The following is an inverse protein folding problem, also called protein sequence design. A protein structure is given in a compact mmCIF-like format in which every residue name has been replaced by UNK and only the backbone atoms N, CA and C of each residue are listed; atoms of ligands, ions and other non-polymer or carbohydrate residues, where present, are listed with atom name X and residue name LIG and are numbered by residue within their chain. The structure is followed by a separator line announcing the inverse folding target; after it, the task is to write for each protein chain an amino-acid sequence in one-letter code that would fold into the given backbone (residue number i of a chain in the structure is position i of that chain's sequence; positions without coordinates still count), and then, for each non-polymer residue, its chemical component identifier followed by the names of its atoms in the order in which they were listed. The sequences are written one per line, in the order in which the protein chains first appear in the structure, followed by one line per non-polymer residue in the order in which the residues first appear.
data_IF_038385785154
#
_entry.id   IF_038385785154
#
_cell.length_a   1.000
_cell.length_b   1.000
_cell.length_c   1.000
_cell.angle_alpha   90.00
_cell.angle_beta   90.00
_cell.angle_gamma   90.00
#
_symmetry.space_group_name_H-M   'P 1'
#
loop_
_entity.id
_entity.type
_entity.pdbx_description
1 polymer ?
#
# COMPACT_ATOMS: atom_id res chain seq x y z
N UNK A 1 -1.32 2.81 21.03
CA UNK A 1 -1.17 1.01 20.52
C UNK A 1 0.80 1.30 20.52
N UNK A 2 0.74 -0.10 19.44
CA UNK A 2 2.16 -0.21 19.47
C UNK A 2 3.17 1.14 18.81
N UNK A 3 2.47 1.76 17.91
CA UNK A 3 3.31 2.89 17.07
C UNK A 3 2.66 4.22 17.97
N UNK A 4 2.09 4.19 19.21
CA UNK A 4 1.26 5.63 19.03
C UNK A 4 2.32 6.63 19.58
N UNK A 5 2.38 7.57 18.51
CA UNK A 5 3.26 8.96 18.78
C UNK A 5 4.92 9.10 19.28
N UNK A 6 5.58 7.58 19.19
CA UNK A 6 7.10 7.40 19.32
C UNK A 6 7.74 8.15 18.92
N UNK A 7 7.63 8.27 17.99
CA UNK A 7 8.38 9.31 17.28
C UNK A 7 8.00 10.73 16.56
N UNK A 8 6.81 10.86 16.14
CA UNK A 8 6.08 12.35 16.53
C UNK A 8 6.19 13.32 17.80
N UNK A 9 6.28 12.48 18.86
CA UNK A 9 6.72 13.88 19.58
C UNK A 9 7.49 13.38 20.95
N UNK A 10 8.75 13.91 21.28
CA UNK A 10 9.87 13.97 22.12
C UNK A 10 9.75 14.71 23.12
N UNK A 11 10.18 13.73 24.49
CA UNK A 11 10.04 14.64 25.12
C UNK A 11 11.60 14.66 25.56
N UNK A 12 11.91 16.23 26.39
CA UNK A 12 13.28 16.22 26.79
C UNK A 12 13.37 15.44 28.54
N UNK A 13 14.20 15.08 28.69
CA UNK A 13 14.67 13.64 29.52
C UNK A 13 14.44 14.78 31.34
N UNK A 14 14.82 15.97 31.32
CA UNK A 14 14.98 16.73 32.53
C UNK A 14 13.94 17.51 32.61
N UNK A 15 13.25 18.58 31.85
CA UNK A 15 12.71 19.42 32.09
C UNK A 15 10.72 18.83 31.13
N UNK A 16 10.50 17.41 30.73
CA UNK A 16 10.08 17.14 30.50
C UNK A 16 8.77 17.59 29.41
N UNK A 17 9.41 18.59 28.84
CA UNK A 17 9.12 19.38 27.72
C UNK A 17 8.27 18.70 26.65
N UNK A 18 6.94 18.75 25.93
CA UNK A 18 7.30 18.19 24.84
C UNK A 18 7.70 19.35 23.10
N UNK A 19 8.17 18.27 22.63
CA UNK A 19 9.04 18.83 21.49
C UNK A 19 8.09 17.76 20.23
N UNK A 20 7.59 18.78 19.47
CA UNK A 20 7.40 18.09 17.83
C UNK A 20 7.72 18.46 16.88
N UNK A 21 8.97 17.48 16.24
CA UNK A 21 9.94 18.28 15.18
C UNK A 21 9.06 18.41 14.42
N UNK A 22 7.70 18.00 13.58
CA UNK A 22 7.10 18.31 12.85
C UNK A 22 6.39 19.83 12.93
N UNK A 23 6.12 20.34 13.96
CA UNK A 23 6.09 21.60 14.38
C UNK A 23 6.82 22.89 14.06
N UNK A 24 8.25 22.35 13.65
CA UNK A 24 9.04 23.19 13.73
C UNK A 24 10.17 23.33 12.46
N UNK A 25 9.70 22.62 11.58
CA UNK A 25 10.25 23.08 10.19
C UNK A 25 10.30 24.48 9.69
N UNK A 26 9.54 24.85 9.57
CA UNK A 26 8.99 26.48 9.10
C UNK A 26 8.01 27.27 10.39
N UNK A 27 8.32 28.45 10.29
CA UNK A 27 8.02 29.59 10.69
C UNK A 27 6.22 29.89 10.05
N UNK A 28 5.97 29.46 9.20
CA UNK A 28 4.80 29.80 8.25
C UNK A 28 3.95 28.37 8.15
N UNK A 29 4.57 27.33 8.68
CA UNK A 29 3.78 26.18 7.91
C UNK A 29 2.54 25.87 8.84
N UNK A 30 1.66 25.03 8.52
CA UNK A 30 0.36 24.23 9.52
C UNK A 30 0.71 23.69 10.54
N UNK A 31 -0.31 23.81 11.37
CA UNK A 31 0.20 22.24 12.51
C UNK A 31 -0.04 21.21 11.75
N UNK A 32 0.88 20.32 12.90
CA UNK A 32 0.64 18.72 12.96
C UNK A 32 -0.13 18.39 13.72
N UNK A 33 -0.77 18.04 14.18
CA UNK A 33 -1.91 17.22 15.61
C UNK A 33 -1.65 16.10 15.39
N UNK A 34 -1.17 15.38 16.14
CA UNK A 34 -1.43 13.89 16.72
C UNK A 34 -1.98 13.42 18.12
N UNK A 35 -2.91 12.76 18.17
CA UNK A 35 -3.81 12.29 19.56
C UNK A 35 -3.84 10.80 19.20
N UNK A 36 -3.75 10.06 20.51
CA UNK A 36 -4.06 8.89 21.02
C UNK A 36 -5.37 9.13 21.25
N UNK A 37 -6.52 8.37 19.95
CA UNK A 37 -7.70 8.53 20.73
C UNK A 37 -7.85 7.40 22.02
N UNK A 38 -8.99 7.76 22.56
CA UNK A 38 -9.61 6.83 23.50
C UNK A 38 -11.24 6.07 22.86
N UNK A 39 -11.70 6.48 22.09
CA UNK A 39 -12.91 5.95 21.33
C UNK A 39 -12.66 4.26 20.80
N UNK A 40 -13.67 3.72 20.73
CA UNK A 40 -13.38 2.26 19.72
C UNK A 40 -13.48 3.28 18.56
N UNK A 41 -13.26 1.82 17.22
CA UNK A 41 -12.74 2.45 16.07
C UNK A 41 -14.18 2.27 15.49
N UNK A 42 -15.08 2.54 15.54
CA UNK A 42 -15.99 2.61 15.31
C UNK A 42 -16.34 4.11 15.53
N UNK A 43 -16.26 4.73 16.71
CA UNK A 43 -16.39 6.01 16.88
C UNK A 43 -15.10 6.97 16.46
N UNK A 44 -13.95 6.63 16.52
CA UNK A 44 -13.23 7.59 16.19
C UNK A 44 -13.02 7.47 14.34
N UNK A 45 -13.30 6.72 13.43
CA UNK A 45 -13.21 6.69 12.71
C UNK A 45 -14.35 7.21 11.72
N UNK A 46 -15.82 7.26 12.55
CA UNK A 46 -16.91 8.28 12.64
C UNK A 46 -16.25 9.63 12.46
N UNK A 47 -16.10 9.74 13.56
CA UNK A 47 -15.47 11.84 13.89
C UNK A 47 -14.45 11.66 13.13
N UNK A 48 -13.39 11.03 12.65
CA UNK A 48 -12.50 11.04 11.52
C UNK A 48 -13.03 11.81 10.02
N UNK A 49 -14.26 11.09 9.82
CA UNK A 49 -14.90 11.16 8.80
C UNK A 49 -15.29 12.51 8.14
N UNK A 50 -16.69 12.44 9.50
CA UNK A 50 -17.06 14.00 9.58
C UNK A 50 -15.82 15.38 9.34
N UNK A 51 -14.68 15.22 10.44
CA UNK A 51 -14.10 15.84 10.11
C UNK A 51 -13.42 16.12 9.17
N UNK A 52 -12.82 14.87 8.07
CA UNK A 52 -12.50 15.25 7.08
C UNK A 52 -13.49 16.03 5.97
N UNK A 53 -15.10 15.77 6.02
CA UNK A 53 -16.02 16.65 5.52
C UNK A 53 -15.72 18.53 5.72
N UNK A 54 -15.47 18.78 6.84
CA UNK A 54 -15.94 20.26 7.48
C UNK A 54 -14.52 20.96 7.33
N UNK A 55 -13.38 19.94 6.69
CA UNK A 55 -12.14 20.61 7.11
C UNK A 55 -11.05 20.07 5.90
N UNK A 56 -12.13 20.13 4.50
CA UNK A 56 -11.36 19.67 3.29
C UNK A 56 -9.77 19.61 2.62
N UNK A 57 -9.37 20.84 3.29
CA UNK A 57 -7.94 21.22 3.31
C UNK A 57 -7.16 20.85 4.34
N UNK A 58 -7.26 20.13 5.15
CA UNK A 58 -6.66 19.15 6.28
C UNK A 58 -6.33 17.77 5.94
N UNK A 59 -5.12 17.65 5.96
CA UNK A 59 -4.67 15.69 5.54
C UNK A 59 -5.60 15.09 6.68
N UNK A 60 -6.80 14.67 7.00
CA UNK A 60 -7.05 13.79 7.65
C UNK A 60 -6.60 12.69 7.93
N UNK A 61 -5.91 11.65 8.76
CA UNK A 61 -5.54 11.00 8.82
C UNK A 61 -6.09 9.70 10.09
N UNK A 62 -6.41 8.92 10.12
CA UNK A 62 -6.41 7.61 11.06
C UNK A 62 -5.61 6.71 11.09
N UNK A 63 -5.01 6.17 11.64
CA UNK A 63 -4.30 4.77 12.53
C UNK A 63 -5.26 3.70 12.77
N UNK A 64 -4.68 2.85 12.72
CA UNK A 64 -5.47 1.41 13.17
C UNK A 64 -4.60 0.98 14.38
N UNK A 65 -4.63 0.36 15.75
CA UNK A 65 -3.47 -0.15 16.02
C UNK A 65 -3.32 -1.62 15.41
N UNK A 66 -4.02 -1.98 14.97
CA UNK A 66 -3.77 -3.20 13.93
C UNK A 66 -4.83 -3.04 12.42
N UNK A 67 -4.29 -3.46 11.66
CA UNK A 67 -5.30 -3.27 10.09
C UNK A 67 -7.19 -3.89 10.63
N UNK A 68 -6.07 -5.43 11.07
CA UNK A 68 -7.60 -6.09 11.73
C UNK A 68 -8.97 -4.97 12.60
N UNK A 69 -8.44 -4.57 13.25
CA UNK A 69 -9.01 -3.87 14.25
C UNK A 69 -10.27 -2.70 13.24
N UNK A 70 -9.92 -2.68 12.07
CA UNK A 70 -10.73 -1.55 11.01
C UNK A 70 -12.10 -2.71 10.73
N UNK A 71 -12.17 -3.66 11.27
CA UNK A 71 -13.65 -4.70 11.43
C UNK A 71 -14.41 -3.95 12.15
N UNK A 72 -14.34 -3.59 13.20
CA UNK A 72 -14.48 -2.72 14.69
C UNK A 72 -15.64 -1.81 13.83
N UNK A 73 -15.13 -1.04 12.70
CA UNK A 73 -15.55 0.05 12.22
C UNK A 73 -16.49 -0.15 10.70
N UNK A 74 -16.78 -1.62 10.51
CA UNK A 74 -17.18 -1.92 9.42
C UNK A 74 -18.43 -1.25 8.62
N UNK A 75 -19.23 -0.60 9.94
CA UNK A 75 -20.58 -0.07 9.64
C UNK A 75 -20.11 1.60 8.67
N UNK A 76 -19.01 2.35 9.46
CA UNK A 76 -18.57 3.54 9.06
C UNK A 76 -18.06 3.43 7.50
N UNK A 77 -17.20 2.02 7.42
CA UNK A 77 -16.74 1.99 6.22
C UNK A 77 -17.75 2.39 5.18
N UNK A 78 -18.78 1.12 5.11
CA UNK A 78 -19.47 0.91 4.56
C UNK A 78 -20.77 1.40 3.56
N UNK A 79 -21.00 2.23 5.18
CA UNK A 79 -22.61 3.01 4.81
C UNK A 79 -21.64 4.54 4.73
N UNK A 80 -20.77 5.19 5.06
CA UNK A 80 -20.31 6.66 5.18
C UNK A 80 -18.80 6.70 4.34
N UNK A 81 -17.89 6.00 4.35
CA UNK A 81 -16.75 6.46 4.08
C UNK A 81 -16.35 6.15 2.30
N UNK A 82 -17.08 4.46 1.64
CA UNK A 82 -17.24 4.02 0.81
C UNK A 82 -18.25 4.52 -0.09
N UNK A 83 -19.29 4.85 0.34
CA UNK A 83 -20.96 5.09 -0.33
C UNK A 83 -21.28 6.53 -0.25
N UNK A 84 -20.52 7.30 0.85
CA UNK A 84 -21.19 8.39 0.98
C UNK A 84 -21.47 9.86 -0.13
N UNK A 85 -20.06 9.71 -0.81
CA UNK A 85 -20.08 10.63 -2.17
C UNK A 85 -21.55 9.96 -2.99
N UNK A 86 -21.26 8.45 -3.38
CA UNK A 86 -22.62 7.94 -4.05
C UNK A 86 -24.04 8.25 -3.73
N UNK A 87 -24.09 7.95 -2.14
CA UNK A 87 -25.24 8.82 -1.77
C UNK A 87 -25.12 9.85 -1.61
N UNK A 88 -24.73 10.80 -1.24
CA UNK A 88 -24.93 11.92 -0.89
C UNK A 88 -24.49 12.86 -0.89
N UNK A 89 -23.28 12.80 -2.12
CA UNK A 89 -22.36 13.77 -2.59
C UNK A 89 -21.44 14.57 -1.96
N UNK A 90 -20.90 13.32 -1.28
CA UNK A 90 -20.07 14.04 0.09
C UNK A 90 -18.53 13.21 0.09
N UNK A 91 -17.89 13.94 -0.55
CA UNK A 91 -16.10 13.65 -0.60
C UNK A 91 -15.62 13.74 0.43
N UNK A 92 -15.05 12.89 1.11
CA UNK A 92 -14.00 12.47 1.95
C UNK A 92 -12.73 12.40 1.29
N UNK A 93 -11.75 13.11 1.66
CA UNK A 93 -10.50 13.66 1.58
C UNK A 93 -9.63 12.36 2.75
N UNK A 94 -10.50 11.67 3.39
CA UNK A 94 -9.68 10.41 4.93
C UNK A 94 -8.95 9.90 4.54
N UNK A 95 -7.61 9.43 5.18
CA UNK A 95 -6.45 8.59 5.10
C UNK A 95 -6.63 7.70 5.83
N UNK A 96 -7.23 6.00 5.65
CA UNK A 96 -6.94 5.19 6.78
C UNK A 96 -5.65 4.47 6.61
N UNK A 97 -4.73 4.08 7.51
CA UNK A 97 -3.64 4.07 7.52
C UNK A 97 -3.91 2.32 8.35
N UNK A 98 -3.70 1.40 7.59
CA UNK A 98 -4.27 0.00 8.21
C UNK A 98 -2.50 -0.95 8.31
N UNK A 99 -2.29 -1.15 9.28
CA UNK A 99 -0.98 -1.89 9.68
C UNK A 99 -1.41 -3.39 8.74
N UNK A 100 -0.72 -4.35 7.92
CA UNK A 100 -0.82 -4.93 7.05
C UNK A 100 0.04 -5.68 6.48
N UNK A 101 0.49 -7.15 6.89
CA UNK A 101 1.98 -7.48 6.26
C UNK A 101 2.03 -9.02 6.92
N UNK A 102 2.64 -10.44 6.66
CA UNK A 102 2.47 -11.56 7.04
C UNK A 102 4.09 -11.21 8.01
N UNK A 103 3.67 -11.41 9.33
CA UNK A 103 5.41 -11.14 9.91
C UNK A 103 5.46 -12.18 11.12
N UNK A 104 4.71 -13.47 11.46
CA UNK A 104 4.40 -14.31 11.98
C UNK A 104 4.13 -14.10 13.46
N UNK A 105 2.98 -13.04 13.49
CA UNK A 105 2.46 -11.96 14.92
C UNK A 105 1.27 -12.90 15.27
N UNK A 106 0.65 -13.81 14.24
CA UNK A 106 -0.80 -13.89 14.58
C UNK A 106 -1.96 -13.27 13.36
N UNK A 107 -3.16 -13.59 13.38
CA UNK A 107 -3.80 -13.16 12.57
C UNK A 107 -4.54 -11.45 12.66
N UNK A 108 -4.91 -11.07 13.91
CA UNK A 108 -5.02 -9.95 14.09
C UNK A 108 -3.84 -8.78 13.81
N UNK A 109 -2.22 -9.32 13.71
CA UNK A 109 -1.15 -8.33 13.29
C UNK A 109 -0.81 -8.40 11.73
N UNK A 110 -1.86 -9.19 11.42
CA UNK A 110 -1.34 -9.65 9.68
C UNK A 110 -2.19 -9.08 8.68
N UNK A 111 -3.48 -9.21 9.04
CA UNK A 111 -4.42 -8.90 7.58
C UNK A 111 -5.36 -7.74 8.39
N UNK A 112 -5.32 -6.55 7.43
CA UNK A 112 -6.29 -4.93 7.23
C UNK A 112 -7.54 -5.73 6.72
N UNK A 113 -7.84 -7.12 5.88
CA UNK A 113 -8.65 -7.59 5.12
C UNK A 113 -8.53 -6.61 3.86
N UNK A 114 -7.85 -6.73 2.93
CA UNK A 114 -7.29 -5.87 1.94
C UNK A 114 -8.53 -6.35 1.06
N UNK A 115 -8.83 -7.59 0.68
CA UNK A 115 -10.10 -7.77 -0.10
C UNK A 115 -11.05 -7.27 0.40
N UNK A 116 -11.72 -7.08 1.12
CA UNK A 116 -13.22 -6.54 1.55
C UNK A 116 -12.90 -4.80 1.40
N UNK A 117 -11.80 -4.40 1.33
CA UNK A 117 -11.66 -2.54 0.74
C UNK A 117 -11.41 -2.95 -0.84
N UNK A 118 -11.57 -3.77 -1.63
CA UNK A 118 -11.23 -4.28 -3.09
C UNK A 118 -12.91 -4.41 -3.72
N UNK A 119 -13.40 -5.44 -2.68
CA UNK A 119 -15.25 -5.09 -2.98
C UNK A 119 -15.82 -4.55 -2.96
N UNK A 120 -15.23 -3.24 -2.09
CA UNK A 120 -15.83 -1.93 -2.40
C UNK A 120 -16.01 -0.82 -2.97
N UNK A 121 -14.91 -1.74 -3.52
CA UNK A 121 -14.24 -0.32 -5.08
C UNK A 121 -15.31 -0.43 -6.29
N UNK A 122 -16.02 0.59 -6.14
CA UNK A 122 -16.21 1.26 -7.79
C UNK A 122 -16.81 2.59 -8.08
N UNK A 123 -17.00 2.81 -9.61
CA UNK A 123 -16.98 4.43 -9.73
C UNK A 123 -15.96 5.35 -9.07
N UNK A 124 -14.76 4.94 -8.96
CA UNK A 124 -13.87 5.65 -8.55
C UNK A 124 -13.92 6.15 -7.17
N UNK A 125 -14.49 5.48 -6.42
CA UNK A 125 -14.72 5.93 -5.09
C UNK A 125 -13.96 6.54 -4.05
N UNK A 126 -13.24 5.51 -3.97
CA UNK A 126 -12.09 5.15 -3.01
C UNK A 126 -10.36 4.84 -3.68
N UNK A 127 -9.45 4.86 -3.04
CA UNK A 127 -8.43 4.46 -3.34
C UNK A 127 -7.57 3.58 -2.44
N UNK A 128 -7.22 2.38 -2.90
CA UNK A 128 -6.53 1.55 -2.25
C UNK A 128 -5.08 1.28 -2.81
N UNK A 129 -3.99 1.65 -1.73
CA UNK A 129 -2.50 1.49 -1.97
C UNK A 129 -1.35 0.29 -0.99
N UNK A 130 -0.41 0.33 -1.30
CA UNK A 130 0.28 -0.79 -0.20
C UNK A 130 1.70 -0.42 -1.05
N UNK A 131 2.33 0.98 -0.12
CA UNK A 131 3.55 1.41 -0.61
C UNK A 131 4.60 0.58 -0.38
N UNK A 132 5.74 0.50 -1.20
CA UNK A 132 6.79 -0.59 -1.06
C UNK A 132 8.09 0.89 -0.98
N UNK A 133 7.77 1.76 -1.00
CA UNK A 133 8.96 2.47 -0.89
C UNK A 133 9.00 4.02 0.06
N UNK A 134 9.63 4.62 0.99
CA UNK A 134 9.71 5.61 1.38
C UNK A 134 8.85 7.24 0.94
N UNK A 135 9.64 7.17 -0.36
CA UNK A 135 9.32 8.08 -1.36
C UNK A 135 7.80 8.14 -2.06
N UNK A 136 7.52 6.58 -2.00
CA UNK A 136 5.94 6.42 -3.20
C UNK A 136 4.97 6.94 -1.88
N UNK A 137 5.20 6.33 -0.67
CA UNK A 137 4.38 6.70 0.55
C UNK A 137 4.36 8.49 0.99
N UNK A 138 5.34 8.93 0.75
CA UNK A 138 5.63 10.45 0.96
C UNK A 138 4.33 10.98 -0.22
N UNK A 139 4.96 10.46 -1.81
CA UNK A 139 3.95 11.47 -2.69
C UNK A 139 2.77 10.40 -2.68
N UNK A 140 1.98 9.77 -1.99
CA UNK A 140 0.72 9.20 -1.97
C UNK A 140 0.07 10.42 -1.22
N UNK A 141 0.46 10.62 0.08
CA UNK A 141 -0.02 11.67 0.90
C UNK A 141 0.08 13.15 0.37
N UNK A 142 1.32 13.43 -0.34
CA UNK A 142 1.17 15.06 -1.15
C UNK A 142 0.25 14.63 -2.12
N UNK A 143 0.10 13.64 -2.71
CA UNK A 143 -0.82 13.68 -3.78
C UNK A 143 -2.39 13.54 -3.38
N UNK A 144 -3.04 13.36 -2.38
CA UNK A 144 -4.08 13.61 -1.66
C UNK A 144 -4.27 14.95 -1.27
N UNK A 145 -3.38 15.50 -1.10
CA UNK A 145 -3.68 17.44 -0.90
C UNK A 145 -3.51 17.80 -2.36
N UNK A 146 -2.41 17.49 -2.79
CA UNK A 146 -2.64 18.49 -4.36
C UNK A 146 -3.77 17.97 -5.31
N UNK A 147 -4.08 16.76 -5.58
CA UNK A 147 -5.62 17.00 -6.15
C UNK A 147 -6.73 17.88 -5.71
N UNK A 148 -7.96 18.44 -6.82
CA UNK A 148 -8.51 19.38 -6.55
C UNK A 148 -9.50 18.60 -6.11
N UNK A 149 -9.77 17.43 -6.01
CA UNK A 149 -10.83 16.29 -5.92
C UNK A 149 -10.42 15.96 -4.26
N UNK A 150 -11.51 15.02 -3.44
CA UNK A 150 -11.42 14.48 -2.61
C UNK A 150 -12.04 13.22 -2.41
N UNK A 151 -11.07 12.22 -2.45
CA UNK A 151 -11.40 10.74 -2.32
C UNK A 151 -10.81 9.73 -1.23
N UNK A 152 -11.45 9.18 -0.50
CA UNK A 152 -10.77 8.58 0.59
C UNK A 152 -9.75 7.54 0.40
N UNK A 153 -8.27 7.67 0.57
CA UNK A 153 -7.17 6.82 0.75
C UNK A 153 -7.34 5.91 1.96
N UNK A 154 -6.96 4.10 1.43
CA UNK A 154 -6.67 3.43 1.75
C UNK A 154 -5.34 2.63 1.65
N UNK A 155 -4.64 3.29 2.93
CA UNK A 155 -3.32 2.84 2.86
C UNK A 155 -3.03 1.24 3.82
N UNK A 156 -2.68 -0.03 2.97
CA UNK A 156 -1.64 -1.10 3.93
C UNK A 156 -0.51 -0.77 3.72
N UNK A 157 -0.30 -0.76 5.49
CA UNK A 157 0.99 -0.16 6.42
C UNK A 157 1.72 -1.24 6.96
N UNK A 158 2.64 -1.90 6.08
CA UNK A 158 3.18 -3.32 6.41
C UNK A 158 4.30 -2.46 7.82
N UNK A 159 4.67 -3.27 9.11
CA UNK A 159 5.17 -2.74 10.16
C UNK A 159 6.75 -3.14 9.63
N UNK A 160 7.38 -4.11 9.46
CA UNK A 160 8.52 -4.58 9.01
C UNK A 160 9.19 -3.39 8.15
N UNK A 161 8.32 -2.65 7.28
CA UNK A 161 8.81 -1.42 5.91
C UNK A 161 9.35 -0.59 6.61
N UNK A 162 8.82 -0.08 8.02
CA UNK A 162 9.32 1.09 9.15
C UNK A 162 10.99 0.84 9.08
N UNK A 163 11.42 -0.51 9.52
CA UNK A 163 12.96 -0.35 9.81
C UNK A 163 13.27 -1.19 8.94
N UNK A 164 13.00 -1.81 7.47
CA UNK A 164 13.69 -3.17 6.81
C UNK A 164 14.73 -1.95 5.48
N UNK A 165 15.76 -2.50 6.02
CA UNK A 165 17.19 -2.07 5.22
C UNK A 165 16.49 -1.50 3.96
N UNK A 166 16.31 -2.43 2.87
CA UNK A 166 16.51 -2.32 1.65
C UNK A 166 15.11 -1.77 1.05
N UNK A 167 14.01 -1.17 2.12
CA UNK A 167 12.92 0.27 2.14
C UNK A 167 13.40 1.30 2.38
N UNK A 168 14.08 1.76 1.52
CA UNK A 168 15.26 3.60 0.94
C UNK A 168 14.41 3.93 0.30
N UNK A 169 14.66 5.17 0.02
CA UNK A 169 14.28 6.08 -0.79
C UNK A 169 15.89 6.90 -0.86
N UNK A 170 16.32 7.73 -2.36
CA UNK A 170 17.42 8.58 -2.24
C UNK A 170 16.78 9.66 -2.05
N UNK A 171 17.13 10.84 -1.37
CA UNK A 171 16.66 12.16 -0.73
C UNK A 171 15.81 12.74 -2.27
N UNK A 172 16.62 12.89 -3.38
CA UNK A 172 16.10 13.33 -4.61
C UNK A 172 14.44 12.72 -5.08
N UNK A 173 14.21 11.55 -4.71
CA UNK A 173 12.87 10.89 -4.95
C UNK A 173 11.63 11.74 -4.52
N UNK A 174 12.44 12.40 -3.27
CA UNK A 174 11.48 13.33 -2.34
C UNK A 174 10.90 14.60 -3.16
N UNK A 175 12.01 14.88 -4.06
CA UNK A 175 11.62 16.43 -4.72
C UNK A 175 10.19 16.79 -5.19
N UNK A 176 10.09 18.41 -5.58
CA UNK A 176 9.31 18.49 -6.61
C UNK A 176 8.85 17.90 -7.93
N UNK A 177 9.88 17.10 -8.75
CA UNK A 177 10.13 16.72 -9.68
C UNK A 177 9.47 15.21 -9.95
N UNK A 178 9.23 14.52 -8.85
CA UNK A 178 8.97 13.03 -8.75
C UNK A 178 7.39 13.38 -7.97
N UNK A 179 6.73 12.13 -8.23
CA UNK A 179 4.91 12.18 -8.04
C UNK A 179 5.21 10.52 -7.71
N UNK A 180 3.76 10.45 -7.18
CA UNK A 180 3.27 8.60 -6.62
C UNK A 180 3.46 7.98 -8.11
N UNK A 181 4.02 6.92 -7.65
CA UNK A 181 4.11 5.84 -9.25
C UNK A 181 3.17 4.40 -8.26
N UNK A 182 2.24 4.41 -9.14
CA UNK A 182 1.21 3.68 -9.00
C UNK A 182 1.55 2.37 -9.61
N UNK A 183 2.67 2.10 -10.20
CA UNK A 183 3.90 1.07 -10.86
C UNK A 183 5.15 0.84 -10.41
N UNK A 184 5.74 0.75 -9.76
CA UNK A 184 6.95 0.24 -9.38
C UNK A 184 7.29 -0.85 -10.07
N UNK A 185 8.68 -0.83 -11.04
CA UNK A 185 9.81 -1.66 -11.99
C UNK A 185 10.61 -2.61 -10.89
N UNK A 186 11.74 -3.98 -11.04
CA UNK A 186 12.16 -3.97 -10.02
C UNK A 186 13.72 -3.05 -10.51
N UNK A 187 13.98 -2.84 -8.88
CA UNK A 187 15.10 -2.03 -8.53
C UNK A 187 16.77 -2.73 -9.17
N UNK A 188 16.37 -4.20 -9.69
CA UNK A 188 17.69 -4.36 -10.58
C UNK A 188 17.88 -3.68 -11.29
N UNK A 189 16.89 -3.27 -12.43
CA UNK A 189 17.28 -2.44 -13.08
C UNK A 189 18.02 -0.66 -12.96
N UNK A 190 17.87 -0.73 -11.82
CA UNK A 190 18.12 0.55 -11.48
C UNK A 190 19.85 0.80 -10.39
N UNK A 191 19.92 -0.50 -10.89
CA UNK A 191 21.61 0.08 -9.72
C UNK A 191 21.49 -0.12 -8.55
N UNK A 192 20.30 -0.09 -8.06
CA UNK A 192 19.66 0.20 -6.39
C UNK A 192 20.23 -0.73 -5.45
N UNK A 193 21.02 -0.62 -4.36
CA UNK A 193 21.53 -2.11 -3.09
C UNK A 193 21.70 -2.61 -3.43
N UNK A 194 23.20 -2.88 -4.31
CA UNK A 194 23.87 -3.98 -4.84
C UNK A 194 22.97 -5.01 -5.36
N UNK A 195 21.73 -4.99 -6.06
CA UNK A 195 21.00 -6.05 -6.27
C UNK A 195 21.58 -6.69 -7.68
N UNK A 196 20.99 -8.03 -7.66
CA UNK A 196 21.74 -8.69 -9.00
C UNK A 196 21.01 -7.90 -9.96
N UNK A 197 22.18 -7.33 -10.96
CA UNK A 197 22.02 -6.79 -12.10
C UNK A 197 21.16 -7.88 -13.13
N UNK A 198 20.53 -7.14 -13.23
CA UNK A 198 19.53 -7.88 -14.88
C UNK A 198 20.21 -7.49 -15.80
N UNK A 199 20.54 -8.41 -16.94
CA UNK A 199 21.30 -8.26 -18.16
C UNK A 199 19.88 -7.60 -18.71
N UNK A 200 19.62 -5.95 -19.23
CA UNK A 200 18.67 -5.25 -20.07
C UNK A 200 17.98 -5.65 -21.24
N UNK A 201 17.80 -7.52 -21.08
CA UNK A 201 17.14 -7.77 -22.24
C UNK A 201 15.72 -8.32 -21.60
N UNK A 202 14.58 -7.71 -22.11
CA UNK A 202 13.64 -8.00 -21.49
C UNK A 202 13.31 -9.22 -22.35
N UNK A 203 13.45 -9.99 -23.52
CA UNK A 203 13.68 -10.79 -24.25
C UNK A 203 14.02 -12.13 -23.82
N UNK A 204 14.69 -12.08 -22.58
CA UNK A 204 15.50 -13.24 -21.91
C UNK A 204 14.42 -13.59 -20.71
N UNK A 205 13.56 -12.33 -20.01
CA UNK A 205 13.12 -12.98 -18.91
C UNK A 205 12.18 -13.63 -19.37
N UNK A 206 11.50 -14.71 -18.23
CA UNK A 206 10.99 -16.11 -18.52
C UNK A 206 9.57 -15.85 -17.48
N UNK A 207 10.14 -15.14 -16.54
CA UNK A 207 8.96 -14.82 -15.75
C UNK A 207 8.75 -13.33 -15.02
N UNK A 208 7.76 -12.83 -15.33
CA UNK A 208 7.26 -11.62 -14.68
C UNK A 208 6.49 -11.77 -13.64
N UNK A 209 6.81 -11.58 -12.21
CA UNK A 209 6.09 -11.76 -10.85
C UNK A 209 5.43 -10.19 -10.56
N UNK A 210 4.40 -10.31 -10.77
CA UNK A 210 3.96 -8.86 -9.62
C UNK A 210 2.91 -9.53 -8.82
N UNK A 211 3.26 -8.73 -7.49
CA UNK A 211 3.15 -8.55 -5.97
C UNK A 211 2.55 -6.89 -5.88
N UNK A 212 2.06 -6.88 -4.58
CA UNK A 212 1.94 -5.68 -4.11
C UNK A 212 2.73 -5.94 -2.67
N UNK A 213 2.88 -4.69 -2.06
CA UNK A 213 3.53 -4.77 -0.57
C UNK A 213 5.04 -5.30 -0.37
N UNK A 214 5.29 -5.93 0.92
CA UNK A 214 6.29 -5.90 1.85
C UNK A 214 6.90 -7.24 1.05
N UNK A 215 6.30 -8.42 0.72
CA UNK A 215 6.22 -9.57 -0.24
C UNK A 215 7.43 -9.60 -1.12
N UNK A 216 7.55 -7.99 -2.15
CA UNK A 216 8.64 -7.98 -3.04
C UNK A 216 9.79 -8.21 -1.91
N UNK A 217 10.25 -7.70 -0.95
CA UNK A 217 11.70 -7.73 -0.49
C UNK A 217 12.13 -9.04 -0.11
N UNK A 218 10.77 -9.98 0.08
CA UNK A 218 11.41 -11.77 0.24
C UNK A 218 11.53 -11.97 -1.12
N UNK A 219 10.70 -11.56 -2.16
CA UNK A 219 11.36 -11.87 -3.67
C UNK A 219 12.38 -12.01 -3.82
N UNK A 220 12.58 -10.37 -3.88
CA UNK A 220 14.13 -10.41 -4.27
C UNK A 220 15.46 -10.73 -3.47
N UNK A 221 15.19 -11.16 -2.08
CA UNK A 221 16.09 -11.84 -1.37
C UNK A 221 16.22 -13.05 -1.91
N UNK A 222 15.43 -13.90 -2.31
CA UNK A 222 14.82 -15.54 -2.55
C UNK A 222 15.53 -15.31 -4.31
N UNK A 223 15.46 -14.34 -5.08
CA UNK A 223 16.29 -14.24 -6.13
C UNK A 223 17.74 -14.13 -6.13
N UNK A 224 17.92 -13.36 -5.15
CA UNK A 224 19.34 -12.99 -4.88
C UNK A 224 19.85 -14.08 -4.50
N UNK A 225 19.74 -14.89 -3.77
CA UNK A 225 20.18 -15.91 -3.12
C UNK A 225 20.45 -17.26 -3.87
N UNK A 226 18.86 -17.27 -5.15
CA UNK A 226 19.39 -19.05 -6.16
C UNK A 226 19.68 -17.83 -7.54
N UNK A 227 20.33 -16.77 -7.56
CA UNK A 227 21.03 -16.07 -8.67
C UNK A 227 20.38 -16.32 -10.04
N UNK A 228 18.92 -15.89 -9.95
CA UNK A 228 17.92 -16.23 -11.00
C UNK A 228 17.39 -14.72 -11.65
N UNK A 229 18.31 -14.60 -12.86
CA UNK A 229 18.54 -13.36 -13.61
C UNK A 229 17.24 -13.65 -14.25
N UNK A 230 16.71 -14.95 -14.46
CA UNK A 230 15.09 -14.78 -16.14
C UNK A 230 14.01 -14.48 -15.18
N UNK A 231 14.19 -14.11 -13.91
CA UNK A 231 12.86 -13.60 -13.01
C UNK A 231 12.56 -11.97 -13.32
N UNK A 232 11.79 -11.10 -13.00
CA UNK A 232 11.39 -9.93 -12.95
C UNK A 232 10.42 -9.15 -12.12
N UNK A 233 10.44 -8.71 -11.50
CA UNK A 233 9.29 -8.16 -10.70
C UNK A 233 8.36 -6.97 -10.74
N UNK A 234 7.35 -7.06 -10.45
CA UNK A 234 6.14 -5.67 -10.72
C UNK A 234 5.71 -5.35 -9.77
N UNK A 235 5.68 -4.01 -8.80
CA UNK A 235 5.06 -3.79 -7.78
C UNK A 235 3.74 -2.68 -8.51
N UNK A 236 2.66 -3.40 -8.08
CA UNK A 236 1.58 -2.78 -8.01
C UNK A 236 1.09 -2.42 -7.00
N UNK A 237 1.55 -0.44 -6.70
CA UNK A 237 1.34 0.15 -5.81
C UNK A 237 -0.08 0.69 -5.28
N UNK A 238 -0.60 0.77 -6.66
CA UNK A 238 -2.09 1.15 -6.61
C UNK A 238 -2.89 0.13 -6.89
N UNK A 239 -3.63 -0.34 -6.10
CA UNK A 239 -4.48 -1.85 -6.38
C UNK A 239 -6.08 -1.05 -7.02
N UNK A 240 -6.37 -0.01 -6.45
CA UNK A 240 -7.69 0.56 -6.95
C UNK A 240 -7.90 2.03 -7.09
N UNK A 241 -7.73 3.01 -7.43
CA UNK A 241 -8.07 2.41 -9.44
C UNK A 241 -6.65 1.79 -9.89
N UNK A 242 -7.02 0.56 -10.58
CA UNK A 242 -5.98 -0.13 -10.92
C UNK A 242 -5.34 0.30 -12.31
N UNK A 243 -4.10 0.59 -12.32
CA UNK A 243 -3.39 1.50 -13.36
C UNK A 243 -2.89 0.49 -14.59
N UNK A 244 -4.04 0.07 -15.36
CA UNK A 244 -4.13 -0.57 -16.89
C UNK A 244 -3.16 -0.18 -17.78
N UNK A 245 -3.51 1.61 -17.96
CA UNK A 245 -2.75 1.98 -18.69
C UNK A 245 -0.97 1.74 -18.06
N UNK A 246 -0.19 1.73 -17.56
CA UNK A 246 0.82 2.18 -17.15
C UNK A 246 1.55 0.80 -17.18
N UNK A 247 0.75 -0.32 -16.45
CA UNK A 247 1.08 -1.54 -16.47
C UNK A 247 1.08 -2.37 -17.94
N UNK A 248 0.12 -2.40 -19.44
CA UNK A 248 0.34 -2.42 -20.40
C UNK A 248 1.86 -1.53 -21.30
N UNK A 249 2.10 -0.54 -20.56
CA UNK A 249 3.15 -0.21 -20.86
C UNK A 249 4.64 -0.72 -20.62
N UNK A 250 4.48 -1.36 -19.60
CA UNK A 250 5.55 -1.91 -18.82
C UNK A 250 5.51 -3.22 -19.19
N UNK A 251 4.28 -4.37 -19.61
CA UNK A 251 4.28 -5.69 -19.75
C UNK A 251 4.75 -5.72 -21.52
N UNK A 252 4.16 -4.98 -22.12
CA UNK A 252 4.26 -4.88 -23.64
C UNK A 252 5.92 -5.41 -23.66
N UNK A 253 6.78 -5.40 -23.33
CA UNK A 253 8.78 -5.46 -23.53
C UNK A 253 8.55 -7.19 -22.86
N UNK A 254 7.80 -7.77 -22.69
CA UNK A 254 8.02 -9.17 -21.88
C UNK A 254 7.06 -10.21 -22.88
N UNK A 255 7.32 -10.03 -24.11
CA UNK A 255 6.45 -11.04 -24.81
C UNK A 255 6.38 -12.42 -25.01
N UNK A 256 7.63 -13.15 -24.32
CA UNK A 256 8.14 -14.27 -24.27
C UNK A 256 7.87 -14.68 -22.59
N UNK A 257 7.59 -14.08 -21.67
CA UNK A 257 7.82 -14.45 -20.25
C UNK A 257 6.20 -15.12 -19.81
N UNK A 258 5.95 -15.91 -19.01
CA UNK A 258 5.07 -16.26 -18.25
C UNK A 258 4.63 -15.01 -16.94
N UNK A 259 3.33 -15.06 -17.17
CA UNK A 259 2.93 -13.78 -16.02
C UNK A 259 2.69 -14.30 -14.60
N UNK A 260 3.08 -13.68 -13.67
CA UNK A 260 2.50 -14.56 -12.32
C UNK A 260 1.92 -13.54 -11.26
N UNK A 261 1.09 -13.79 -10.77
CA UNK A 261 0.92 -12.99 -9.13
C UNK A 261 1.60 -13.55 -7.81
N UNK A 262 2.10 -12.87 -7.06
CA UNK A 262 2.17 -13.40 -6.09
C UNK A 262 1.59 -12.40 -5.01
N UNK A 263 1.10 -13.03 -3.75
CA UNK A 263 0.72 -12.47 -2.66
C UNK A 263 1.21 -13.18 -1.37
N UNK A 264 1.15 -12.86 -0.52
CA UNK A 264 1.78 -12.98 1.06
C UNK A 264 -0.04 -13.96 1.40
N UNK A 265 -0.67 -13.44 1.62
CA UNK A 265 -2.24 -13.43 1.88
C UNK A 265 -2.40 -15.14 1.42
N UNK A 266 -3.51 -15.34 2.00
CA UNK A 266 -4.31 -16.64 1.34
C UNK A 266 -5.21 -16.82 0.37
N UNK A 267 -5.23 -17.03 -1.13
CA UNK A 267 -6.19 -17.54 -2.02
C UNK A 267 -7.35 -16.72 -2.22
N UNK A 268 -8.19 -16.83 -0.87
CA UNK A 268 -9.34 -16.03 -1.35
C UNK A 268 -9.42 -14.91 -0.70
N UNK A 269 -7.97 -14.36 0.28
CA UNK A 269 -8.02 -13.38 0.72
C UNK A 269 -6.94 -12.62 -0.12
N UNK A 270 -6.82 -11.02 0.19
CA UNK A 270 -5.69 -10.24 -0.37
C UNK A 270 -6.28 -9.68 -1.61
N UNK A 271 -5.46 -9.55 -2.83
CA UNK A 271 -5.84 -9.05 -3.60
C UNK A 271 -6.26 -9.98 -4.88
N UNK A 272 -5.79 -10.83 -5.14
CA UNK A 272 -6.03 -11.90 -6.24
C UNK A 272 -7.21 -12.08 -6.81
N UNK A 273 -8.56 -12.29 -6.08
CA UNK A 273 -9.80 -11.91 -6.60
C UNK A 273 -10.09 -10.79 -7.88
N UNK A 274 -8.99 -9.92 -7.13
CA UNK A 274 -9.74 -8.78 -7.96
C UNK A 274 -8.66 -8.13 -8.88
N UNK A 275 -7.10 -8.61 -8.83
CA UNK A 275 -6.09 -8.19 -9.66
C UNK A 275 -6.11 -9.05 -11.12
N UNK A 276 -6.61 -10.26 -11.12
CA UNK A 276 -6.95 -10.89 -11.91
C UNK A 276 -7.40 -10.58 -13.05
N UNK A 277 -8.37 -10.12 -12.88
CA UNK A 277 -9.45 -9.78 -14.04
C UNK A 277 -8.60 -8.92 -14.78
N UNK A 278 -8.12 -7.67 -13.98
CA UNK A 278 -7.05 -6.46 -14.45
C UNK A 278 -6.52 -6.60 -15.14
N UNK A 279 -5.42 -7.85 -14.83
CA UNK A 279 -4.25 -7.88 -15.17
C UNK A 279 -4.90 -8.74 -16.59
N UNK A 280 -5.75 -10.15 -16.53
CA UNK A 280 -5.83 -10.95 -17.72
C UNK A 280 -6.66 -9.67 -18.99
N UNK A 281 -7.57 -8.98 -18.37
CA UNK A 281 -7.69 -7.36 -19.73
C UNK A 281 -6.43 -7.04 -19.73
N UNK A 282 -5.63 -6.62 -19.30
CA UNK A 282 -4.01 -5.86 -19.65
C UNK A 282 -2.84 -7.02 -20.88
N UNK A 283 -3.13 -8.59 -20.87
CA UNK A 283 -2.47 -9.05 -21.19
C UNK A 283 -3.70 -8.97 -22.67
N UNK A 284 -4.78 -9.27 -22.66
CA UNK A 284 -5.73 -9.04 -23.84
C UNK A 284 -5.32 -7.85 -24.77
N UNK A 285 -5.30 -6.38 -23.72
CA UNK A 285 -5.08 -5.40 -24.48
C UNK A 285 -4.07 -5.52 -25.30
N UNK A 286 -3.07 -6.05 -25.02
CA UNK A 286 -1.43 -6.73 -25.76
C UNK A 286 -1.02 -7.23 -26.60
N UNK A 287 -2.59 -8.11 -26.83
CA UNK A 287 -2.67 -9.45 -27.52
C UNK A 287 -1.70 -10.77 -27.82
N UNK A 288 -1.45 -10.84 -25.96
CA UNK A 288 -0.56 -11.84 -25.97
C UNK A 288 -1.06 -13.43 -26.02
N UNK A 289 -1.94 -13.52 -26.71
CA UNK A 289 -2.79 -15.04 -27.06
C UNK A 289 -3.33 -15.30 -26.24
N UNK A 290 -3.37 -17.12 -25.78
CA UNK A 290 -3.58 -17.58 -24.61
C UNK A 290 -3.21 -17.42 -23.31
N UNK A 291 -2.29 -16.28 -23.40
CA UNK A 291 -1.76 -16.09 -22.22
C UNK A 291 -2.73 -15.67 -20.40
N UNK A 292 -2.36 -16.27 -19.68
CA UNK A 292 -3.06 -16.53 -17.88
C UNK A 292 -2.40 -15.62 -17.20
N UNK A 293 -2.80 -15.27 -16.49
CA UNK A 293 -2.03 -14.77 -15.19
C UNK A 293 -2.49 -15.65 -14.65
N UNK A 294 -1.08 -16.28 -13.55
CA UNK A 294 -0.75 -17.69 -12.72
C UNK A 294 -0.75 -17.21 -11.20
N UNK A 295 -1.73 -17.90 -10.31
CA UNK A 295 -1.45 -17.18 -8.92
C UNK A 295 -0.28 -18.19 -8.24
N UNK A 296 0.75 -17.77 -7.52
CA UNK A 296 1.70 -18.15 -6.45
C UNK A 296 1.11 -17.39 -5.27
N UNK A 297 1.28 -18.12 -3.89
CA UNK A 297 0.87 -17.85 -2.77
C UNK A 297 0.30 -19.43 -1.47
N UNK A 298 -0.18 -18.70 -0.68
CA UNK A 298 -0.59 -19.68 0.34
C UNK A 298 -2.77 -20.24 -0.24
N UNK A 299 -2.76 -21.41 0.45
CA UNK A 299 -3.60 -21.89 0.23
C UNK A 299 -4.93 -21.27 0.67
N UNK A 300 -6.33 -21.36 -0.10
CA UNK A 300 -7.40 -20.68 0.65
C UNK A 300 -7.57 -21.22 2.25
N UNK A 301 -8.16 -20.33 3.40
CA UNK A 301 -8.15 -20.74 4.47
C UNK A 301 -8.94 -19.88 5.14
N UNK A 302 -9.91 -20.09 6.09
CA UNK A 302 -10.83 -19.28 6.74
C UNK A 302 -9.62 -18.16 7.93
N UNK A 303 -9.16 -18.80 8.45
CA UNK A 303 -7.76 -17.73 9.59
C UNK A 303 -7.00 -16.59 8.12
N UNK A 304 -6.93 -15.48 8.57
CA UNK A 304 -5.90 -14.81 7.71
C UNK A 304 -4.42 -15.44 8.04
N UNK A 305 -4.00 -15.74 9.12
CA UNK A 305 -2.94 -16.32 9.38
C UNK A 305 -3.15 -17.02 10.55
N UNK A 306 -1.52 -17.74 10.68
CA UNK A 306 -0.85 -18.92 11.35
C UNK A 306 -1.28 -18.31 12.78
N UNK A 307 -1.38 -18.42 14.02
CA UNK A 307 -0.98 -17.81 15.33
C UNK A 307 0.48 -18.36 15.50
N UNK A 308 1.29 -18.99 14.87
CA UNK A 308 2.47 -19.38 14.82
C UNK A 308 3.67 -18.97 13.99
N UNK A 309 4.91 -18.66 14.15
CA UNK A 309 5.90 -18.35 13.57
C UNK A 309 6.59 -19.21 12.36
N UNK A 310 6.82 -20.31 12.73
CA UNK A 310 7.29 -21.37 11.84
C UNK A 310 6.17 -22.18 11.23
N UNK A 311 5.13 -21.58 11.29
CA UNK A 311 3.80 -22.14 10.49
C UNK A 311 3.17 -21.27 9.29
#
# INVERSE_FOLDING_TARGET
GTFSQRHAVLRNQDSHERYIPLNNISKSQKNFEIIDSLLSEFAVLGFEFGYSLSEPETLVLWEAQFGDFANGAQVIIDQFITSGESKWGRASGLVMLLPHGYEGQGPEHSSARLERFLQLCAGENIQVVNCTTPSNYFHVLRRQMHREFRKPLIIMTPKSLLRHKKCVSNISEFSKKSTFHRVLEDDAYLKINNLLELKKRDDQIKKVVMCSGKIYYDLIEAREKSKNNKVTFIRIEQLYPFPVKTLSTILKRYTKANFIWCQEEPKNMGAWNTVRNYIERTLEILNFGDKSVKYVGRKATSSTATGNLNK
#
